data_IF_147263907806
#
_entry.id   IF_147263907806
#
_cell.length_a   1.000
_cell.length_b   1.000
_cell.length_c   1.000
_cell.angle_alpha   90.00
_cell.angle_beta   90.00
_cell.angle_gamma   90.00
#
_symmetry.space_group_name_H-M   'P 1'
#
loop_
_entity.id
_entity.type
_entity.pdbx_description
1 polymer ?
#
# COMPACT_ATOMS: atom_id res chain seq x y z
N UNK A 1 -22.87 -0.37 -18.73
CA UNK A 1 -21.95 1.08 -19.32
C UNK A 1 -20.56 0.62 -18.39
N UNK A 2 -19.95 1.74 -18.05
CA UNK A 2 -18.79 1.42 -16.97
C UNK A 2 -18.94 1.83 -15.79
N UNK A 3 -19.00 0.35 -15.21
CA UNK A 3 -19.21 0.53 -13.55
C UNK A 3 -18.23 0.93 -12.15
N UNK A 4 -17.20 0.94 -13.00
CA UNK A 4 -16.27 1.32 -11.84
C UNK A 4 -14.74 2.05 -12.64
N UNK A 5 -14.37 2.94 -12.02
CA UNK A 5 -12.67 3.33 -12.98
C UNK A 5 -12.15 2.79 -11.24
N UNK A 6 -11.22 1.58 -11.83
CA UNK A 6 -10.13 1.37 -10.82
C UNK A 6 -8.70 1.82 -10.91
N UNK A 7 -7.95 3.14 -9.93
CA UNK A 7 -6.86 3.40 -10.40
C UNK A 7 -5.60 3.48 -9.35
N UNK A 8 -4.31 3.76 -9.51
CA UNK A 8 -3.13 3.42 -8.63
C UNK A 8 -3.13 5.15 -8.05
N UNK A 9 -1.79 5.14 -8.50
CA UNK A 9 -0.79 7.01 -8.20
C UNK A 9 -0.94 7.54 -7.82
N UNK A 10 -1.92 7.89 -6.45
CA UNK A 10 -2.41 8.83 -5.08
C UNK A 10 -2.16 7.66 -3.88
N UNK A 11 -1.08 7.61 -2.93
CA UNK A 11 -1.34 7.76 -1.68
C UNK A 11 -2.57 7.70 -1.05
N UNK A 12 -3.19 6.30 -0.51
CA UNK A 12 -4.44 6.03 0.38
C UNK A 12 -3.50 5.27 1.68
N UNK A 13 -3.84 6.07 2.75
CA UNK A 13 -3.32 5.13 3.97
C UNK A 13 -4.13 4.12 4.67
N UNK A 14 -5.28 3.54 4.19
CA UNK A 14 -6.09 2.95 4.11
C UNK A 14 -5.85 1.57 3.43
N UNK A 15 -5.01 1.59 2.52
CA UNK A 15 -4.63 0.99 0.88
C UNK A 15 -5.76 1.12 0.27
N UNK A 16 -7.01 1.68 0.21
CA UNK A 16 -7.78 1.64 -0.83
C UNK A 16 -8.88 2.78 -0.74
N UNK A 17 -9.69 3.66 -1.47
CA UNK A 17 -10.68 4.40 -0.85
C UNK A 17 -11.79 4.79 -2.26
N UNK A 18 -12.78 4.35 -2.38
CA UNK A 18 -14.03 5.29 -2.76
C UNK A 18 -13.68 6.95 -2.75
N UNK A 19 -13.93 7.13 -3.86
CA UNK A 19 -13.82 8.81 -3.82
C UNK A 19 -14.89 9.60 -4.15
N UNK A 20 -16.46 8.85 -4.45
CA UNK A 20 -17.93 8.93 -4.27
C UNK A 20 -18.72 8.14 -3.34
N UNK A 21 -20.21 8.88 -3.41
CA UNK A 21 -20.32 7.95 -2.82
C UNK A 21 -21.34 6.59 -3.38
N UNK A 22 -21.38 7.05 -4.89
CA UNK A 22 -21.63 5.80 -5.92
C UNK A 22 -20.61 4.71 -5.63
N UNK A 23 -19.56 4.98 -5.35
CA UNK A 23 -18.42 4.01 -5.25
C UNK A 23 -17.96 3.62 -7.04
N UNK A 24 -18.19 4.69 -7.70
CA UNK A 24 -17.54 4.78 -9.19
C UNK A 24 -16.37 4.98 -9.89
N UNK A 25 -15.51 5.49 -8.65
CA UNK A 25 -14.17 5.11 -8.71
C UNK A 25 -13.15 5.18 -7.43
N UNK A 26 -12.51 3.96 -7.88
CA UNK A 26 -11.44 3.76 -6.49
C UNK A 26 -9.97 4.23 -6.55
N UNK A 27 -9.36 4.53 -5.76
CA UNK A 27 -7.63 4.52 -5.43
C UNK A 27 -7.79 3.03 -4.79
N UNK A 28 -7.02 2.19 -5.42
CA UNK A 28 -5.98 1.38 -4.71
C UNK A 28 -4.40 1.53 -4.44
N UNK A 29 -3.81 1.40 -3.36
CA UNK A 29 -2.68 1.13 -3.29
C UNK A 29 -2.12 0.06 -2.78
N UNK A 30 -0.77 -0.83 -3.26
CA UNK A 30 -0.42 -2.00 -2.91
C UNK A 30 1.15 -2.39 -2.44
N UNK A 31 1.28 -0.93 -1.88
CA UNK A 31 3.09 -0.70 -1.64
C UNK A 31 3.17 -0.19 0.26
N UNK A 32 2.98 -1.58 0.90
CA UNK A 32 2.68 -0.99 2.73
C UNK A 32 3.67 -0.06 3.00
N UNK A 33 3.48 0.88 3.85
CA UNK A 33 4.79 1.32 4.67
C UNK A 33 5.73 2.10 3.63
N UNK A 34 4.65 2.61 2.87
CA UNK A 34 5.43 3.70 1.41
C UNK A 34 6.64 4.51 1.69
N UNK A 35 8.18 4.19 0.81
CA UNK A 35 9.21 4.43 1.27
C UNK A 35 9.53 4.31 2.96
N UNK A 36 9.43 3.39 3.52
CA UNK A 36 9.30 3.17 4.95
C UNK A 36 9.53 3.79 6.31
N UNK A 37 8.52 5.14 5.47
CA UNK A 37 7.75 5.91 6.67
C UNK A 37 6.58 6.56 6.72
N UNK A 38 5.56 6.05 5.47
CA UNK A 38 4.12 6.20 5.29
C UNK A 38 3.18 5.47 6.21
N UNK A 39 3.58 4.58 7.08
CA UNK A 39 3.01 3.71 7.85
C UNK A 39 1.54 3.44 7.00
N UNK A 40 1.43 3.29 6.52
CA UNK A 40 -0.09 2.95 5.38
C UNK A 40 -0.47 1.43 5.21
N UNK A 41 -1.21 0.87 4.92
CA UNK A 41 -1.71 -0.52 4.62
C UNK A 41 -1.77 -0.91 3.29
N UNK A 42 -1.60 -1.60 2.46
CA UNK A 42 -1.92 -2.41 1.65
C UNK A 42 -2.88 -2.47 1.15
N UNK A 43 -3.59 -3.07 -0.27
CA UNK A 43 -4.48 -3.51 -0.56
C UNK A 43 -4.55 -4.12 -1.71
N UNK A 44 -5.40 -5.22 -2.06
CA UNK A 44 -5.29 -5.91 -3.54
C UNK A 44 -6.93 -5.45 -3.85
N UNK A 45 -7.49 -5.10 -4.83
CA UNK A 45 -8.64 -5.59 -5.27
C UNK A 45 -9.15 -6.52 -6.39
N UNK A 46 -9.64 -7.65 -6.13
CA UNK A 46 -9.85 -8.83 -6.59
C UNK A 46 -11.20 -8.91 -7.20
N UNK A 47 -11.85 -9.42 -8.38
CA UNK A 47 -12.84 -9.16 -8.42
C UNK A 47 -13.23 -10.58 -9.01
N UNK A 48 -14.22 -11.86 -8.07
CA UNK A 48 -14.62 -12.99 -9.06
C UNK A 48 -15.55 -13.22 -10.13
N UNK A 49 -16.11 -14.76 -10.26
CA UNK A 49 -16.56 -14.50 -11.94
C UNK A 49 -18.01 -13.62 -12.01
N UNK A 50 -18.22 -13.00 -10.88
CA UNK A 50 -19.68 -12.23 -11.06
C UNK A 50 -19.34 -10.80 -11.14
N UNK A 51 -17.80 -10.34 -10.71
CA UNK A 51 -17.29 -8.86 -10.72
C UNK A 51 -17.67 -8.52 -9.03
N UNK A 52 -18.08 -9.92 -8.38
CA UNK A 52 -17.75 -8.92 -6.87
C UNK A 52 -16.83 -8.69 -6.34
N UNK A 53 -16.94 -7.36 -5.94
CA UNK A 53 -15.32 -6.79 -5.50
C UNK A 53 -14.95 -7.53 -3.53
N UNK A 54 -13.67 -8.09 -3.98
CA UNK A 54 -13.20 -7.86 -2.57
C UNK A 54 -11.73 -7.40 -2.61
N UNK A 55 -11.81 -6.30 -1.12
CA UNK A 55 -10.24 -6.41 -0.80
C UNK A 55 -9.61 -7.16 0.13
N UNK A 56 -8.46 -7.32 -0.26
CA UNK A 56 -7.34 -7.82 0.59
C UNK A 56 -6.46 -7.37 1.34
N UNK A 57 -7.05 -6.73 2.72
CA UNK A 57 -5.41 -5.63 3.09
C UNK A 57 -4.02 -6.55 3.79
N UNK A 58 -3.06 -5.70 3.66
CA UNK A 58 -1.66 -6.09 4.06
C UNK A 58 -0.64 -5.18 4.46
N UNK A 59 0.39 -5.51 5.43
CA UNK A 59 1.03 -4.80 5.85
C UNK A 59 2.22 -5.30 5.47
N UNK A 60 3.45 -4.54 5.75
CA UNK A 60 5.22 -4.94 5.58
C UNK A 60 5.13 -5.81 6.39
N UNK A 61 6.33 -6.90 5.80
CA UNK A 61 6.83 -7.73 6.70
C UNK A 61 8.03 -6.97 7.14
N UNK A 62 8.57 -7.64 8.62
CA UNK A 62 9.58 -7.56 9.49
C UNK A 62 10.75 -7.84 8.73
N UNK A 63 11.91 -7.06 8.80
CA UNK A 63 12.89 -6.63 7.99
C UNK A 63 13.44 -8.35 8.58
N UNK A 64 14.07 -8.70 7.57
CA UNK A 64 14.68 -10.06 7.60
C UNK A 64 15.91 -9.59 8.82
N UNK A 65 16.23 -11.31 9.37
CA UNK A 65 17.33 -11.14 10.37
C UNK A 65 18.36 -10.43 10.32
N UNK A 66 18.73 -10.82 9.05
CA UNK A 66 20.17 -9.60 8.25
C UNK A 66 20.16 -8.23 8.57
N UNK A 67 18.70 -8.12 8.29
CA UNK A 67 18.70 -6.55 8.25
C UNK A 67 18.61 -6.10 9.80
N UNK A 68 17.66 -6.77 10.44
CA UNK A 68 18.16 -6.60 12.25
C UNK A 68 19.31 -6.31 12.51
N UNK A 69 20.15 -7.54 11.85
CA UNK A 69 21.84 -7.23 12.81
C UNK A 69 21.98 -5.76 12.07
N UNK A 70 22.18 -5.37 11.18
CA UNK A 70 22.16 -4.21 10.12
C UNK A 70 21.88 -3.06 11.43
N UNK A 71 20.15 -3.13 11.92
CA UNK A 71 19.64 -2.23 12.93
C UNK A 71 20.35 -2.50 14.55
N UNK A 72 21.50 -3.06 14.76
CA UNK A 72 21.81 -3.34 16.14
C UNK A 72 22.94 -2.58 16.26
N UNK A 73 23.22 -2.27 15.03
CA UNK A 73 24.98 -2.03 15.04
C UNK A 73 25.45 -0.40 15.33
N UNK A 74 24.13 0.68 15.24
CA UNK A 74 24.07 1.90 15.34
C UNK A 74 22.67 2.23 14.86
N UNK A 75 21.86 2.96 15.20
CA UNK A 75 20.30 3.29 15.08
C UNK A 75 19.85 3.42 13.64
N UNK A 76 19.47 2.20 13.13
CA UNK A 76 19.26 2.36 12.10
C UNK A 76 17.83 3.47 11.67
N UNK A 77 18.05 4.35 10.91
CA UNK A 77 16.94 5.22 10.54
C UNK A 77 16.40 4.57 9.25
N UNK A 78 15.62 3.84 8.98
CA UNK A 78 14.59 3.53 7.75
C UNK A 78 14.74 4.40 6.29
N UNK A 79 15.02 6.01 7.18
CA UNK A 79 14.50 7.07 6.35
C UNK A 79 15.82 7.60 5.64
N UNK A 80 17.15 6.75 5.88
CA UNK A 80 18.38 7.41 5.15
C UNK A 80 18.70 6.26 3.90
N UNK A 81 17.99 5.25 3.87
CA UNK A 81 18.92 4.15 2.73
C UNK A 81 17.77 4.08 1.49
N UNK A 82 16.52 5.23 1.39
CA UNK A 82 16.04 5.34 0.20
C UNK A 82 16.06 6.35 -0.23
N UNK A 83 17.44 6.75 -1.22
CA UNK A 83 17.12 8.06 -1.38
C UNK A 83 15.95 8.56 -2.34
N UNK A 84 15.57 9.66 -1.77
CA UNK A 84 14.69 10.65 -2.28
C UNK A 84 14.27 10.68 -3.65
N UNK A 85 13.60 9.71 -4.75
CA UNK A 85 13.28 10.02 -6.08
C UNK A 85 11.84 10.25 -6.04
N UNK A 86 11.94 11.05 -6.21
CA UNK A 86 10.18 12.11 -6.77
C UNK A 86 10.39 11.76 -8.17
#
# INVERSE_FOLDING_TARGET
GLDLICRAHQLVQEGYKYMFPEKSLVTVWSAPNYCYRCGNVAAILSFDENLERDFKLFREVRPSALALVAESSEGFNQRALVPYFL
#
